data_IF_040487156976
#
_entry.id   IF_040487156976
#
_cell.length_a   1.000
_cell.length_b   1.000
_cell.length_c   1.000
_cell.angle_alpha   90.00
_cell.angle_beta   90.00
_cell.angle_gamma   90.00
#
_symmetry.space_group_name_H-M   'P 1'
#
loop_
_entity.id
_entity.type
_entity.pdbx_description
1 polymer ?
#
# COMPACT_ATOMS: atom_id res chain seq x y z
N UNK A 1 12.16 -0.43 52.36
CA UNK A 1 11.89 0.81 53.00
C UNK A 1 11.54 1.59 51.83
N UNK A 2 9.94 2.01 51.43
CA UNK A 2 9.70 2.57 50.18
C UNK A 2 8.70 3.04 50.99
N UNK A 3 8.98 4.71 50.55
CA UNK A 3 8.32 5.71 50.87
C UNK A 3 6.74 5.95 49.95
N UNK A 4 5.71 7.08 50.33
CA UNK A 4 4.26 6.67 50.22
C UNK A 4 4.15 7.46 48.87
N UNK A 5 3.46 7.31 48.05
CA UNK A 5 2.93 8.06 47.17
C UNK A 5 1.96 9.13 48.03
N UNK A 6 1.69 10.56 47.08
CA UNK A 6 0.58 11.53 47.66
C UNK A 6 -0.37 10.97 46.39
N UNK A 7 -1.15 11.11 47.06
CA UNK A 7 -2.63 10.85 46.31
C UNK A 7 -3.53 12.56 46.79
N UNK A 8 -4.25 13.18 45.45
CA UNK A 8 -5.24 13.88 45.48
C UNK A 8 -4.99 14.21 44.00
N UNK A 9 -6.32 14.88 43.43
CA UNK A 9 -7.80 15.25 43.58
C UNK A 9 -8.01 15.12 42.56
N UNK A 10 -9.84 15.00 42.31
CA UNK A 10 -11.23 15.09 41.71
C UNK A 10 -11.08 16.57 41.51
N UNK A 11 -11.89 16.77 40.11
CA UNK A 11 -13.00 17.83 40.00
C UNK A 11 -12.59 18.55 38.88
N UNK A 12 -13.97 18.21 37.86
CA UNK A 12 -13.97 18.74 36.76
C UNK A 12 -14.86 18.84 35.85
N UNK A 13 -16.02 18.97 36.29
CA UNK A 13 -17.38 18.54 35.31
C UNK A 13 -17.36 19.79 34.42
N UNK A 14 -17.57 19.73 33.07
CA UNK A 14 -17.78 20.46 31.67
C UNK A 14 -18.72 20.33 31.12
N UNK A 15 -20.43 20.65 32.10
CA UNK A 15 -21.15 21.04 30.87
C UNK A 15 -21.38 20.46 29.37
N UNK A 16 -22.65 19.79 29.07
CA UNK A 16 -23.22 19.36 27.99
C UNK A 16 -23.96 20.43 27.70
N UNK A 17 -23.65 21.34 25.89
CA UNK A 17 -24.12 21.95 25.86
C UNK A 17 -25.18 21.85 24.32
N UNK A 18 -26.29 21.18 24.66
CA UNK A 18 -27.38 20.90 23.85
C UNK A 18 -28.31 22.00 22.98
N UNK A 19 -28.60 22.28 21.72
CA UNK A 19 -29.70 22.64 20.94
C UNK A 19 -29.06 23.99 20.79
N UNK A 20 -29.26 24.20 19.39
CA UNK A 20 -30.33 24.78 18.86
C UNK A 20 -30.68 24.60 16.98
N UNK A 21 -31.64 24.01 16.99
CA UNK A 21 -31.75 23.78 15.25
C UNK A 21 -32.72 24.80 15.42
N UNK A 22 -32.70 25.93 14.09
CA UNK A 22 -33.75 26.25 12.97
C UNK A 22 -34.38 26.07 12.05
N UNK A 23 -35.32 25.84 11.70
CA UNK A 23 -36.11 25.37 10.68
C UNK A 23 -36.78 26.43 10.08
N UNK A 24 -36.72 26.69 8.35
CA UNK A 24 -37.55 27.34 7.78
C UNK A 24 -37.88 28.58 7.63
N UNK A 25 -38.29 29.17 6.52
CA UNK A 25 -39.46 29.67 5.81
C UNK A 25 -38.83 30.12 4.48
N UNK A 26 -39.21 29.71 3.06
CA UNK A 26 -40.41 29.92 2.51
C UNK A 26 -40.41 31.01 1.72
N UNK A 27 -40.24 31.18 0.20
CA UNK A 27 -40.82 31.68 -0.76
C UNK A 27 -39.67 31.82 -2.32
N UNK A 28 -40.61 31.24 -2.87
CA UNK A 28 -41.56 31.11 -4.22
C UNK A 28 -41.02 32.17 -5.19
N UNK A 29 -40.81 31.89 -6.29
CA UNK A 29 -41.31 32.29 -7.39
C UNK A 29 -39.97 33.16 -7.83
N UNK A 30 -40.28 33.06 -9.26
CA UNK A 30 -40.12 34.04 -10.29
C UNK A 30 -39.28 32.72 -11.65
N UNK A 31 -40.33 32.87 -12.22
CA UNK A 31 -40.12 32.05 -13.80
C UNK A 31 -39.60 32.91 -14.52
N UNK A 32 -38.97 32.86 -15.78
CA UNK A 32 -39.10 33.73 -16.89
C UNK A 32 -37.61 33.28 -17.88
N UNK A 33 -37.91 32.86 -19.61
CA UNK A 33 -37.26 32.64 -20.25
C UNK A 33 -36.18 31.80 -20.44
N UNK A 34 -36.55 30.57 -21.11
CA UNK A 34 -35.77 30.41 -22.20
C UNK A 34 -34.92 31.36 -23.15
N UNK A 35 -33.55 31.14 -23.61
CA UNK A 35 -32.75 31.21 -24.55
C UNK A 35 -31.87 30.11 -24.90
N UNK A 36 -32.41 29.82 -25.87
CA UNK A 36 -31.59 28.97 -26.78
C UNK A 36 -30.46 29.14 -28.12
N UNK A 37 -28.95 29.14 -27.52
CA UNK A 37 -28.25 29.19 -28.09
C UNK A 37 -27.44 27.84 -28.30
N UNK A 38 -28.06 27.61 -29.46
CA UNK A 38 -27.17 25.88 -29.80
C UNK A 38 -26.03 26.41 -30.25
N UNK A 39 -24.90 26.48 -28.94
CA UNK A 39 -23.12 26.09 -29.32
C UNK A 39 -22.84 24.67 -29.29
N UNK A 40 -22.69 24.16 -30.68
CA UNK A 40 -22.33 23.03 -31.17
C UNK A 40 -20.40 22.82 -30.35
N UNK A 41 -20.55 22.93 -29.37
CA UNK A 41 -18.93 22.43 -28.77
C UNK A 41 -19.28 20.64 -28.74
N UNK A 42 -18.60 20.24 -29.47
CA UNK A 42 -18.55 18.82 -29.77
C UNK A 42 -17.88 18.26 -28.00
N UNK A 43 -18.67 17.95 -27.01
CA UNK A 43 -18.33 17.59 -25.96
C UNK A 43 -18.13 16.25 -26.51
N UNK A 44 -17.35 15.62 -26.80
CA UNK A 44 -17.05 14.19 -26.64
C UNK A 44 -17.10 13.77 -25.04
N UNK A 45 -18.28 13.19 -24.81
CA UNK A 45 -18.50 12.48 -23.70
C UNK A 45 -17.99 11.23 -24.13
N UNK A 46 -16.52 10.70 -23.73
CA UNK A 46 -16.06 10.13 -23.52
C UNK A 46 -16.47 8.86 -22.48
N UNK A 47 -17.91 8.31 -23.17
CA UNK A 47 -18.20 6.84 -22.27
C UNK A 47 -17.38 6.50 -21.55
N UNK A 48 -17.31 6.11 -20.27
CA UNK A 48 -16.67 5.36 -19.12
C UNK A 48 -16.43 3.81 -19.37
N UNK A 49 -16.11 3.30 -21.08
CA UNK A 49 -15.30 2.52 -20.97
C UNK A 49 -14.48 2.52 -22.50
N UNK A 50 -13.41 3.08 -21.32
CA UNK A 50 -12.30 2.97 -22.05
C UNK A 50 -11.36 2.89 -20.74
N UNK A 51 -11.71 2.31 -19.65
CA UNK A 51 -11.00 2.05 -18.45
C UNK A 51 -9.67 0.42 -18.52
N UNK A 52 -10.02 0.11 -19.54
CA UNK A 52 -8.98 -0.85 -19.64
C UNK A 52 -8.24 -0.90 -20.97
N UNK A 53 -7.43 0.37 -21.19
CA UNK A 53 -6.59 0.49 -21.97
C UNK A 53 -5.45 0.44 -21.28
N UNK A 54 -3.83 0.18 -21.81
CA UNK A 54 -3.40 0.55 -21.03
C UNK A 54 -2.06 2.02 -21.22
N UNK A 55 -2.77 2.88 -20.64
CA UNK A 55 -2.42 4.18 -20.29
C UNK A 55 -1.34 4.07 -18.83
N UNK A 56 -0.18 4.11 -19.92
CA UNK A 56 1.01 4.20 -18.51
C UNK A 56 -0.01 5.22 -17.64
N UNK A 57 0.67 5.67 -16.66
CA UNK A 57 -0.09 6.36 -15.39
C UNK A 57 1.06 7.68 -15.91
N UNK A 58 0.23 8.39 -15.80
CA UNK A 58 1.15 10.19 -16.43
C UNK A 58 1.37 10.54 -15.20
N UNK A 59 3.15 10.19 -14.21
CA UNK A 59 3.31 10.77 -13.23
C UNK A 59 4.03 11.84 -13.49
N UNK A 60 4.60 12.67 -12.58
CA UNK A 60 5.06 13.96 -12.63
C UNK A 60 6.35 13.98 -12.87
N UNK A 61 6.86 14.97 -13.77
CA UNK A 61 8.15 14.76 -14.07
C UNK A 61 8.88 15.74 -13.23
N UNK A 62 9.88 14.93 -12.96
CA UNK A 62 11.21 15.65 -11.94
C UNK A 62 12.13 16.94 -12.78
N UNK A 63 12.23 18.00 -11.82
CA UNK A 63 13.27 19.11 -12.50
C UNK A 63 14.17 18.24 -12.88
N UNK A 64 15.32 19.33 -13.64
CA UNK A 64 16.47 18.20 -14.60
C UNK A 64 17.72 18.10 -13.19
N UNK A 65 17.33 18.95 -11.84
CA UNK A 65 18.02 18.74 -10.87
C UNK A 65 17.83 17.69 -10.17
N UNK A 66 16.18 17.31 -9.76
CA UNK A 66 16.10 16.90 -8.99
C UNK A 66 16.48 15.24 -9.61
N UNK A 67 16.40 14.68 -11.44
CA UNK A 67 16.38 13.64 -12.02
C UNK A 67 17.83 13.07 -11.78
N UNK A 68 18.89 14.14 -11.47
CA UNK A 68 19.98 13.89 -11.37
C UNK A 68 20.18 13.44 -10.02
N UNK A 69 19.54 14.06 -9.08
CA UNK A 69 19.14 12.97 -7.22
C UNK A 69 19.29 12.04 -7.69
N UNK A 70 17.99 11.64 -8.05
CA UNK A 70 17.68 10.56 -8.04
C UNK A 70 18.35 9.35 -8.80
N UNK A 71 18.73 9.80 -9.88
CA UNK A 71 20.15 8.99 -10.68
C UNK A 71 21.12 8.42 -9.40
N UNK A 72 21.35 9.69 -8.87
CA UNK A 72 22.61 9.40 -7.40
C UNK A 72 22.34 8.61 -6.37
N UNK A 73 20.76 8.81 -6.14
CA UNK A 73 20.32 8.13 -5.03
C UNK A 73 19.85 6.62 -5.22
N UNK A 74 19.72 5.89 -6.85
CA UNK A 74 19.82 4.57 -6.91
C UNK A 74 21.15 4.37 -6.81
N UNK A 75 22.01 4.41 -7.46
CA UNK A 75 23.37 4.29 -7.33
C UNK A 75 23.90 4.20 -5.72
N UNK A 76 23.23 4.85 -4.57
CA UNK A 76 23.96 4.72 -3.58
C UNK A 76 22.87 3.46 -2.83
N UNK A 77 22.07 3.26 -3.30
CA UNK A 77 21.23 2.09 -2.96
C UNK A 77 21.71 0.91 -3.35
N UNK A 78 22.45 0.39 -4.86
CA UNK A 78 23.30 -0.48 -4.84
C UNK A 78 24.67 -0.63 -3.34
N UNK A 79 24.47 0.03 -2.89
CA UNK A 79 25.57 0.30 -1.99
C UNK A 79 25.19 0.27 -0.99
N UNK A 80 24.24 0.21 -0.31
CA UNK A 80 23.75 -0.25 1.19
C UNK A 80 24.21 -1.32 1.49
N UNK A 81 24.94 -0.78 2.88
CA UNK A 81 25.93 -1.84 3.96
C UNK A 81 25.45 -1.87 5.30
N UNK A 82 23.88 -1.01 5.78
CA UNK A 82 23.33 -1.00 6.99
C UNK A 82 22.41 -0.66 6.61
N UNK A 83 21.52 -0.42 8.04
CA UNK A 83 20.26 -0.12 7.85
C UNK A 83 20.17 1.54 7.92
N UNK A 84 20.63 2.15 8.17
CA UNK A 84 20.62 3.45 8.29
C UNK A 84 20.68 4.06 7.13
N UNK A 85 21.91 3.39 6.06
CA UNK A 85 21.61 3.94 4.95
C UNK A 85 19.99 3.43 4.05
N UNK A 86 19.78 2.28 4.78
CA UNK A 86 18.72 2.08 3.50
C UNK A 86 17.42 3.03 4.63
N UNK A 87 17.07 3.04 5.22
CA UNK A 87 15.91 4.22 6.22
C UNK A 87 16.05 5.06 5.43
N UNK A 88 17.47 6.24 5.18
CA UNK A 88 17.80 7.25 4.95
C UNK A 88 17.24 7.30 3.54
N UNK A 89 17.56 6.40 2.99
CA UNK A 89 17.11 6.34 1.34
C UNK A 89 15.92 6.26 1.15
N UNK A 90 15.33 4.81 1.90
CA UNK A 90 13.79 4.91 1.85
C UNK A 90 13.12 6.25 2.20
N UNK A 91 13.32 7.22 3.40
CA UNK A 91 12.45 8.33 3.30
C UNK A 91 12.90 9.65 2.56
N UNK A 92 13.85 9.31 1.98
CA UNK A 92 14.11 10.73 0.73
C UNK A 92 13.24 10.10 -0.74
N UNK A 93 12.96 8.73 -1.03
CA UNK A 93 12.16 8.36 -2.20
C UNK A 93 10.94 9.16 -1.57
N UNK A 94 10.34 8.14 -0.11
CA UNK A 94 9.15 8.56 0.07
C UNK A 94 8.80 10.23 -0.36
N UNK A 95 9.52 10.62 0.06
CA UNK A 95 9.74 12.29 0.37
C UNK A 95 9.67 13.11 -1.27
N UNK A 96 10.50 11.70 -1.71
CA UNK A 96 10.10 12.59 -3.56
C UNK A 96 9.11 12.19 -4.24
N UNK A 97 8.34 11.05 -3.47
CA UNK A 97 7.30 10.76 -4.35
C UNK A 97 7.12 10.09 -5.71
N UNK A 98 5.93 10.38 -6.15
CA UNK A 98 5.66 9.97 -7.88
C UNK A 98 6.58 10.48 -8.41
N UNK A 99 7.51 11.86 -8.58
CA UNK A 99 8.63 11.61 -9.31
C UNK A 99 9.75 10.73 -9.60
N UNK A 100 9.82 10.07 -8.54
CA UNK A 100 10.81 8.62 -8.25
C UNK A 100 10.45 7.65 -8.71
N UNK A 101 8.75 7.26 -9.39
CA UNK A 101 7.96 5.58 -9.62
C UNK A 101 9.01 5.49 -10.74
N UNK A 102 9.36 6.35 -11.76
CA UNK A 102 10.05 5.42 -12.75
C UNK A 102 11.01 4.65 -12.67
N UNK A 103 11.83 5.62 -11.52
CA UNK A 103 13.37 4.88 -11.24
C UNK A 103 13.15 3.67 -10.24
N UNK A 104 12.28 3.62 -9.29
CA UNK A 104 11.57 2.81 -8.68
C UNK A 104 10.98 1.33 -9.36
N UNK A 105 10.40 1.41 -10.31
CA UNK A 105 10.23 0.29 -11.09
C UNK A 105 10.99 0.01 -12.11
N UNK A 106 12.36 0.55 -12.54
CA UNK A 106 13.83 0.45 -13.40
C UNK A 106 14.37 -0.46 -12.06
N UNK A 107 14.81 -0.24 -11.02
CA UNK A 107 15.34 -0.42 -9.76
C UNK A 107 14.77 -2.12 -9.86
N UNK A 108 13.20 -2.15 -10.00
CA UNK A 108 12.80 -3.43 -9.70
C UNK A 108 13.33 -4.66 -10.86
N UNK A 109 13.85 -4.28 -11.95
CA UNK A 109 13.98 -4.64 -12.95
C UNK A 109 15.43 -4.74 -12.80
N UNK A 110 16.53 -4.19 -12.21
CA UNK A 110 17.68 -4.19 -12.13
C UNK A 110 18.75 -5.72 -11.55
N UNK A 111 19.21 -5.91 -12.30
CA UNK A 111 19.94 -7.30 -11.67
C UNK A 111 20.83 -7.35 -10.46
N UNK A 112 20.79 -5.98 -9.88
CA UNK A 112 21.13 -5.88 -8.56
C UNK A 112 20.25 -5.99 -7.64
N UNK A 113 20.35 -7.14 -6.51
CA UNK A 113 19.60 -7.37 -5.41
C UNK A 113 19.20 -6.37 -4.11
N UNK A 114 20.27 -5.75 -3.99
CA UNK A 114 20.15 -4.33 -3.30
C UNK A 114 18.80 -3.49 -3.72
N UNK A 115 18.81 -2.94 -4.94
CA UNK A 115 18.10 -1.75 -5.38
C UNK A 115 16.86 -2.86 -5.72
N UNK A 116 16.57 -4.04 -6.43
CA UNK A 116 15.13 -4.86 -6.64
C UNK A 116 14.30 -4.93 -5.09
N UNK A 117 15.25 -5.38 -3.95
CA UNK A 117 15.12 -5.49 -2.93
C UNK A 117 14.30 -4.41 -2.34
N UNK A 118 15.09 -3.05 -2.36
CA UNK A 118 15.07 -1.64 -1.79
C UNK A 118 13.41 -0.77 -2.86
N UNK A 119 13.70 -1.25 -3.84
CA UNK A 119 12.73 -0.49 -4.70
C UNK A 119 11.11 -1.10 -4.32
N UNK A 120 10.95 -2.48 -4.71
CA UNK A 120 9.87 -3.12 -3.77
C UNK A 120 9.35 -2.61 -2.80
N UNK A 121 10.24 -2.72 -1.32
CA UNK A 121 10.19 -2.19 -0.02
C UNK A 121 9.25 -0.86 -0.47
N UNK A 122 10.05 0.06 -1.28
CA UNK A 122 9.37 1.99 -1.03
C UNK A 122 8.27 1.50 -2.02
N UNK A 123 7.62 1.24 -3.06
CA UNK A 123 6.72 0.92 -3.77
C UNK A 123 5.37 0.54 -2.64
N UNK A 124 6.07 -0.82 -2.13
CA UNK A 124 5.00 -1.51 -0.85
C UNK A 124 4.76 -0.19 0.25
N UNK A 125 5.64 0.58 0.49
CA UNK A 125 5.14 1.55 1.58
C UNK A 125 4.65 2.88 0.94
N UNK A 126 4.76 3.29 -0.41
CA UNK A 126 3.73 4.48 -0.91
C UNK A 126 2.58 4.13 -1.17
N UNK A 127 1.94 2.78 -1.07
CA UNK A 127 0.47 2.31 -1.25
C UNK A 127 -0.58 2.47 -2.59
N UNK A 128 0.45 3.37 -3.63
CA UNK A 128 -0.38 4.12 -4.62
C UNK A 128 -0.76 3.28 -5.77
N UNK A 129 -2.13 2.90 -5.48
CA UNK A 129 -2.73 1.66 -6.36
C UNK A 129 -2.14 2.43 -8.09
N UNK A 130 -1.81 3.20 -8.18
CA UNK A 130 -1.69 3.78 -9.66
C UNK A 130 -0.18 2.52 -10.09
N UNK A 131 0.57 2.55 -9.04
CA UNK A 131 2.23 1.60 -9.26
C UNK A 131 1.58 0.20 -9.68
N UNK A 132 0.45 -0.19 -9.19
CA UNK A 132 0.27 -2.06 -9.49
C UNK A 132 0.43 -2.73 -10.89
N UNK A 133 0.04 -1.99 -11.98
CA UNK A 133 0.17 -2.19 -12.92
C UNK A 133 1.51 -2.38 -13.57
N UNK A 134 1.98 -1.12 -13.25
CA UNK A 134 3.39 -0.75 -13.75
C UNK A 134 4.40 -2.13 -13.08
N UNK A 135 4.25 -1.94 -12.21
CA UNK A 135 4.81 -3.24 -11.27
C UNK A 135 4.81 -4.40 -11.46
N UNK A 136 3.26 -4.68 -12.24
CA UNK A 136 3.54 -6.47 -12.65
C UNK A 136 4.25 -6.23 -13.86
N UNK A 137 4.02 -5.02 -14.71
CA UNK A 137 4.82 -5.48 -16.06
C UNK A 137 6.44 -5.09 -15.53
N UNK A 138 6.81 -4.61 -15.02
CA UNK A 138 8.24 -4.72 -14.62
C UNK A 138 9.14 -5.89 -14.32
N UNK A 139 8.11 -6.56 -13.26
CA UNK A 139 8.44 -7.92 -13.06
C UNK A 139 7.37 -8.84 -12.41
N UNK A 140 6.71 -9.59 -13.06
CA UNK A 140 5.76 -10.37 -13.34
C UNK A 140 5.93 -11.50 -11.99
N UNK A 141 5.26 -11.34 -11.05
CA UNK A 141 5.36 -12.54 -9.84
C UNK A 141 6.53 -13.79 -10.28
N UNK A 142 5.66 -14.23 -11.39
CA UNK A 142 6.12 -15.54 -11.62
C UNK A 142 7.51 -15.55 -11.97
N UNK A 143 8.13 -14.56 -12.69
CA UNK A 143 9.69 -14.52 -12.95
C UNK A 143 10.35 -14.40 -12.16
N UNK A 144 10.52 -13.90 -10.90
CA UNK A 144 11.10 -13.63 -9.53
C UNK A 144 11.46 -15.21 -9.03
N UNK A 145 12.95 -15.44 -9.14
CA UNK A 145 13.75 -16.75 -8.94
C UNK A 145 13.31 -16.62 -6.78
N UNK A 146 14.19 -15.75 -6.81
CA UNK A 146 14.84 -15.50 -5.31
C UNK A 146 13.81 -15.26 -4.71
N UNK A 147 13.23 -16.25 -3.94
CA UNK A 147 12.88 -16.43 -2.62
C UNK A 147 12.38 -15.18 -1.98
N UNK A 148 13.09 -14.69 -1.44
CA UNK A 148 13.40 -12.93 -0.80
C UNK A 148 12.68 -12.44 -1.52
N UNK A 149 12.38 -11.92 -2.36
CA UNK A 149 12.66 -11.21 -3.74
C UNK A 149 10.83 -11.24 -3.97
N UNK A 150 10.55 -12.96 -3.89
CA UNK A 150 9.36 -13.06 -4.05
C UNK A 150 8.38 -12.61 -2.97
N UNK A 151 8.78 -12.56 -1.70
CA UNK A 151 7.98 -12.52 -0.88
C UNK A 151 8.01 -10.35 -0.77
N UNK A 152 9.12 -10.20 -1.42
CA UNK A 152 9.37 -8.12 -1.25
C UNK A 152 7.92 -8.25 -2.62
N UNK A 153 7.74 -8.72 -3.44
CA UNK A 153 6.98 -8.16 -4.65
C UNK A 153 5.38 -8.85 -4.01
N UNK A 154 5.60 -9.93 -3.59
CA UNK A 154 4.15 -10.34 -2.70
C UNK A 154 3.18 -9.09 -1.65
N UNK A 155 4.80 -8.80 -0.66
CA UNK A 155 3.85 -7.75 -0.04
C UNK A 155 3.64 -6.70 -0.64
N UNK A 156 4.50 -6.03 -1.67
CA UNK A 156 3.91 -4.75 -2.68
C UNK A 156 3.00 -4.39 -3.21
N UNK A 157 2.42 -5.90 -3.78
CA UNK A 157 1.33 -6.15 -4.37
C UNK A 157 0.29 -6.43 -3.60
N UNK A 158 0.31 -7.20 -2.36
CA UNK A 158 -0.95 -7.08 -1.12
C UNK A 158 -1.29 -5.53 -0.64
N UNK A 159 0.08 -4.44 -0.36
CA UNK A 159 0.17 -3.34 -0.60
C UNK A 159 -0.32 -2.59 -0.89
N UNK A 160 -0.86 -2.35 -2.46
CA UNK A 160 -1.16 -1.82 -3.96
C UNK A 160 -2.74 -2.45 -4.17
N UNK A 161 -3.45 -3.58 -2.83
CA UNK A 161 -4.70 -4.07 -3.14
C UNK A 161 -5.08 -4.88 -3.82
N UNK A 162 -3.95 -5.91 -4.23
CA UNK A 162 -3.56 -6.45 -4.95
C UNK A 162 -3.05 -8.27 -4.41
N UNK A 163 -4.50 -8.76 -4.22
CA UNK A 163 -4.36 -10.76 -3.70
C UNK A 163 -3.44 -11.37 -4.16
N UNK A 164 -3.25 -11.28 -4.94
CA UNK A 164 -2.09 -12.56 -5.57
C UNK A 164 -1.06 -12.78 -4.73
N UNK A 165 -0.30 -11.72 -4.12
CA UNK A 165 0.90 -12.80 -3.06
C UNK A 165 0.65 -12.95 -1.66
N UNK A 166 -1.11 -12.86 -1.71
CA UNK A 166 -1.57 -13.26 -0.46
C UNK A 166 -0.87 -15.10 0.08
N UNK A 167 -1.21 -16.22 -0.79
CA UNK A 167 -0.47 -17.18 -1.01
C UNK A 167 1.28 -17.53 -0.80
N UNK A 168 1.92 -16.76 -1.22
CA UNK A 168 3.22 -16.80 -0.93
C UNK A 168 3.66 -15.68 -0.37
N UNK A 169 2.92 -14.98 0.77
CA UNK A 169 3.69 -14.83 2.27
C UNK A 169 2.96 -15.88 3.14
N UNK A 170 2.05 -16.52 3.15
CA UNK A 170 1.44 -17.32 3.62
C UNK A 170 2.80 -19.09 3.39
N UNK A 171 3.23 -18.82 2.37
CA UNK A 171 4.64 -19.66 2.37
C UNK A 171 5.67 -19.16 3.02
N UNK A 172 5.26 -17.96 2.78
CA UNK A 172 6.95 -17.19 4.06
C UNK A 172 6.91 -17.43 5.64
N UNK A 173 5.77 -17.51 6.04
CA UNK A 173 5.29 -18.11 7.12
C UNK A 173 6.53 -19.58 7.88
N UNK A 174 6.34 -20.62 6.72
CA UNK A 174 6.95 -21.73 6.71
C UNK A 174 8.48 -21.22 6.77
N UNK A 175 8.87 -20.17 6.32
CA UNK A 175 10.59 -20.33 5.40
C UNK A 175 11.30 -20.18 6.95
N UNK A 176 12.68 -20.97 6.79
CA UNK A 176 13.51 -21.41 7.97
C UNK A 176 13.98 -20.45 8.52
N UNK A 177 13.89 -19.15 7.50
CA UNK A 177 14.68 -17.66 8.19
C UNK A 177 13.52 -16.93 9.19
N UNK A 178 13.57 -16.87 10.04
CA UNK A 178 13.12 -16.04 10.80
C UNK A 178 12.74 -14.47 10.77
N UNK A 179 13.67 -13.82 10.16
CA UNK A 179 13.56 -12.57 9.22
C UNK A 179 12.28 -12.23 8.60
N UNK A 180 12.54 -13.62 7.47
CA UNK A 180 11.15 -14.07 6.34
C UNK A 180 9.67 -14.23 7.17
N UNK A 181 9.58 -14.84 8.23
CA UNK A 181 8.70 -15.32 8.78
C UNK A 181 8.06 -14.25 9.46
N UNK A 182 8.97 -13.59 9.81
CA UNK A 182 8.31 -12.18 10.75
C UNK A 182 7.79 -10.94 9.34
N UNK A 183 8.58 -10.91 8.46
CA UNK A 183 7.84 -10.07 7.41
C UNK A 183 6.87 -10.29 6.73
N UNK A 184 6.71 -11.44 6.22
CA UNK A 184 6.14 -12.15 5.74
C UNK A 184 4.52 -12.16 6.61
N UNK A 185 4.39 -12.66 7.88
CA UNK A 185 3.49 -12.15 8.68
C UNK A 185 2.82 -10.42 9.10
N UNK A 186 3.75 -9.72 9.38
CA UNK A 186 3.50 -8.36 9.64
C UNK A 186 2.60 -8.17 7.89
N UNK A 187 3.18 -8.20 7.12
CA UNK A 187 2.83 -8.12 5.74
C UNK A 187 1.24 -8.47 5.53
N UNK A 188 1.10 -9.57 5.45
CA UNK A 188 -0.34 -10.69 5.90
C UNK A 188 -1.17 -9.49 6.59
N UNK A 189 -0.84 -9.45 8.31
CA UNK A 189 -1.49 -8.61 8.64
C UNK A 189 -1.86 -7.06 8.75
N UNK A 190 -1.01 -6.49 8.12
CA UNK A 190 -0.99 -4.70 7.44
C UNK A 190 -2.27 -4.78 6.02
N UNK A 191 -2.05 -5.74 5.60
CA UNK A 191 -2.58 -5.66 3.99
C UNK A 191 -3.78 -6.23 4.19
N UNK A 192 -4.21 -7.31 4.78
CA UNK A 192 -5.50 -8.44 4.92
C UNK A 192 -6.58 -7.53 5.98
N UNK A 193 -5.38 -6.75 7.26
CA UNK A 193 -6.10 -6.33 7.93
C UNK A 193 -6.75 -7.43 8.68
N UNK A 194 -6.24 -8.94 9.10
CA UNK A 194 -6.83 -9.55 9.78
C UNK A 194 -6.19 -10.12 10.75
N UNK A 195 -6.92 -10.59 12.09
CA UNK A 195 -5.96 -10.86 13.36
C UNK A 195 -5.85 -12.37 13.38
N UNK A 196 -4.84 -12.87 12.69
CA UNK A 196 -4.72 -14.52 12.76
C UNK A 196 -3.70 -14.53 14.14
N UNK A 197 -3.50 -15.13 14.53
CA UNK A 197 -2.06 -14.81 15.90
C UNK A 197 -1.56 -15.98 15.26
N UNK A 198 0.12 -15.73 14.98
CA UNK A 198 1.00 -16.18 14.35
C UNK A 198 2.40 -15.47 15.33
N UNK A 199 3.34 -16.43 15.55
CA UNK A 199 4.81 -16.11 16.27
C UNK A 199 5.75 -16.62 15.24
N UNK A 200 6.64 -15.99 14.94
CA UNK A 200 7.57 -16.21 14.25
C UNK A 200 9.00 -17.17 14.38
N UNK A 201 8.92 -16.90 15.86
CA UNK A 201 9.98 -17.59 17.09
C UNK A 201 9.31 -18.90 17.93
N UNK A 202 7.96 -18.76 17.69
CA UNK A 202 7.08 -20.26 17.99
C UNK A 202 8.15 -21.57 17.53
N UNK A 203 7.47 -22.28 18.66
CA UNK A 203 8.24 -23.86 18.21
C UNK A 203 7.47 -24.07 16.56
N UNK A 204 7.95 -25.23 15.89
CA UNK A 204 7.82 -25.83 14.87
C UNK A 204 6.08 -26.28 14.83
N UNK A 205 5.60 -27.00 15.92
CA UNK A 205 4.01 -27.28 15.94
C UNK A 205 3.21 -25.84 15.89
N UNK A 206 3.29 -24.87 16.66
CA UNK A 206 3.06 -23.89 17.06
C UNK A 206 3.00 -23.07 15.62
N UNK A 207 4.06 -23.06 15.06
CA UNK A 207 4.06 -21.84 13.47
C UNK A 207 2.84 -22.80 12.70
N UNK A 208 2.42 -24.29 12.54
CA UNK A 208 2.32 -25.02 11.97
C UNK A 208 0.79 -24.96 11.86
N UNK A 209 0.22 -24.61 12.94
CA UNK A 209 -0.76 -24.20 13.74
C UNK A 209 -1.59 -23.23 13.06
N UNK A 210 -0.52 -22.14 13.08
CA UNK A 210 -0.84 -20.43 12.81
C UNK A 210 -0.95 -20.56 11.06
N UNK A 211 -0.28 -21.22 10.42
CA UNK A 211 0.04 -21.36 8.82
C UNK A 211 -1.21 -21.82 8.60
N UNK A 212 -1.35 -23.00 9.59
CA UNK A 212 -3.16 -23.59 9.33
C UNK A 212 -4.10 -22.83 8.98
N UNK A 213 -4.11 -22.51 9.77
CA UNK A 213 -5.15 -20.97 10.29
C UNK A 213 -5.06 -20.04 9.29
N UNK A 214 -4.08 -19.43 8.70
CA UNK A 214 -3.69 -18.47 7.26
C UNK A 214 -4.04 -19.15 6.48
N UNK A 215 -3.81 -20.46 5.59
CA UNK A 215 -4.42 -21.37 4.76
C UNK A 215 -6.09 -21.34 4.92
N UNK A 216 -6.44 -21.56 5.77
CA UNK A 216 -8.35 -21.90 5.95
C UNK A 216 -8.86 -20.36 5.89
N UNK A 217 -8.26 -19.73 6.25
CA UNK A 217 -9.09 -18.51 5.98
C UNK A 217 -8.71 -18.04 4.51
N UNK A 218 -7.25 -17.99 3.73
CA UNK A 218 -7.68 -17.66 2.28
C UNK A 218 -8.32 -18.68 1.73
N UNK A 219 -8.82 -19.88 1.73
CA UNK A 219 -9.22 -20.72 1.17
C UNK A 219 -10.81 -20.76 1.35
N UNK A 220 -11.46 -19.66 2.78
CA UNK A 220 -12.51 -19.18 3.17
C UNK A 220 -13.08 -18.03 2.19
N UNK A 221 -11.96 -17.00 2.53
CA UNK A 221 -12.00 -16.05 1.44
C UNK A 221 -12.66 -16.27 -0.52
N UNK A 222 -11.49 -17.23 -0.58
CA UNK A 222 -11.79 -17.55 -2.02
C UNK A 222 -12.99 -18.22 -2.37
N UNK A 223 -13.95 -19.03 -1.30
CA UNK A 223 -15.27 -19.82 -1.39
C UNK A 223 -16.18 -18.49 -1.19
N UNK A 224 -15.82 -17.26 -0.56
CA UNK A 224 -16.70 -15.97 -0.26
C UNK A 224 -17.23 -15.54 -1.44
N UNK A 225 -17.92 -16.31 -2.62
CA UNK A 225 -18.21 -15.91 -3.67
C UNK A 225 -19.68 -15.13 -3.46
N UNK A 226 -19.79 -14.35 -2.67
CA UNK A 226 -20.99 -13.03 -2.29
C UNK A 226 -21.22 -12.21 -3.16
N UNK A 227 -19.64 -12.29 -4.14
CA UNK A 227 -19.42 -10.85 -5.38
C UNK A 227 -19.64 -12.04 -6.93
N UNK A 228 -19.97 -13.20 -6.69
CA UNK A 228 -20.40 -13.73 -8.17
C UNK A 228 -21.79 -13.03 -8.44
N UNK A 229 -22.18 -11.80 -8.03
CA UNK A 229 -23.50 -11.11 -8.44
C UNK A 229 -23.36 -9.99 -9.49
N UNK A 230 -23.10 -10.37 -10.49
CA UNK A 230 -23.95 -9.39 -11.69
C UNK A 230 -22.29 -8.79 -12.47
#
# INVERSE_FOLDING_TARGET
MTPPLPARRSSGSIVRTACQVRPALRSAFWAVAVVLVAACSSTKSSTASELVGSATPQWLEPSPALARDIEIKALEVSQINNEDDFVRLSDWFQTVGETAYPKLLEMVKSSDNNQKAFALSVIAAERDVRMLEPLRQAAPLSTISHQAHRFEMARALLMLGDTEGVPILIEGLESPNVYARMKCYAALKRGTNVQIPYSATASDQERAEGVTAWRQWWNEMQQDDLLDRD
#
